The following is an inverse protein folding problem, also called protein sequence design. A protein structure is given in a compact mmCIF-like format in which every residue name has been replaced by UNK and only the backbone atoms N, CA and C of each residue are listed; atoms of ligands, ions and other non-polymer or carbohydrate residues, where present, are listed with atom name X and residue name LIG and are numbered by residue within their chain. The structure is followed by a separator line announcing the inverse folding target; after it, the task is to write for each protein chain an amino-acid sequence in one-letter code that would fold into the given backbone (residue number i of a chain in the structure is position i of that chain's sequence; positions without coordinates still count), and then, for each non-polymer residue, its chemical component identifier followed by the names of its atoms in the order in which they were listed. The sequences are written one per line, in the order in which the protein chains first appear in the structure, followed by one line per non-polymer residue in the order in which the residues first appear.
data_IF_316550812656
#
_entry.id   IF_316550812656
#
_cell.length_a   1.000
_cell.length_b   1.000
_cell.length_c   1.000
_cell.angle_alpha   90.00
_cell.angle_beta   90.00
_cell.angle_gamma   90.00
#
_symmetry.space_group_name_H-M   'P 1'
#
loop_
_entity.id
_entity.type
_entity.pdbx_description
1 polymer ?
#
# COMPACT_ATOMS: atom_id res chain seq x y z
N UNK A 1 -9.39 -13.62 -5.13
CA UNK A 1 -9.11 -13.05 -6.19
C UNK A 1 -9.06 -11.50 -5.89
N UNK A 2 -8.69 -10.65 -4.83
CA UNK A 2 -9.12 -9.58 -4.69
C UNK A 2 -8.34 -8.75 -5.12
N UNK A 3 -7.09 -8.56 -5.79
CA UNK A 3 -6.15 -8.05 -6.46
C UNK A 3 -6.87 -7.84 -7.91
N UNK A 4 -7.01 -8.46 -8.55
CA UNK A 4 -7.24 -8.22 -9.76
C UNK A 4 -8.69 -7.92 -10.06
N UNK A 5 -9.84 -8.19 -8.89
CA UNK A 5 -10.66 -7.24 -9.17
C UNK A 5 -10.61 -5.61 -8.82
N UNK A 6 -9.92 -5.60 -8.14
CA UNK A 6 -9.30 -4.11 -8.08
C UNK A 6 -8.50 -3.43 -9.35
N UNK A 7 -7.72 -3.85 -10.02
CA UNK A 7 -6.97 -3.78 -10.65
C UNK A 7 -8.31 -3.19 -12.15
N UNK A 8 -8.95 -4.35 -12.13
CA UNK A 8 -9.69 -4.46 -13.52
C UNK A 8 -11.03 -3.18 -12.76
N UNK A 9 -11.22 -2.79 -11.66
CA UNK A 9 -11.85 -1.45 -11.61
C UNK A 9 -11.31 -0.17 -12.12
N UNK A 10 -9.91 -0.38 -11.74
CA UNK A 10 -9.35 0.47 -12.51
C UNK A 10 -8.81 0.81 -13.73
N UNK A 11 -9.26 -0.08 -14.41
CA UNK A 11 -9.00 -0.44 -15.94
C UNK A 11 -7.57 -0.42 -16.37
N UNK A 12 -6.73 -1.36 -15.40
CA UNK A 12 -5.27 -0.94 -15.51
C UNK A 12 -4.99 -1.68 -16.53
N UNK A 13 -6.01 -2.37 -17.67
CA UNK A 13 -5.44 -3.28 -18.89
C UNK A 13 -5.22 -1.68 -20.00
N UNK A 14 -6.05 -0.95 -20.09
CA UNK A 14 -5.76 0.19 -20.27
C UNK A 14 -5.02 1.42 -19.83
N UNK A 15 -5.45 2.00 -18.74
CA UNK A 15 -4.56 2.88 -18.28
C UNK A 15 -3.12 2.64 -18.07
N UNK A 16 -2.24 1.71 -18.10
CA UNK A 16 -0.99 1.15 -18.01
C UNK A 16 -0.17 2.19 -19.09
N UNK A 17 0.63 3.01 -19.10
CA UNK A 17 1.38 3.52 -20.32
C UNK A 17 2.30 2.91 -20.80
N UNK A 18 2.80 1.46 -20.01
CA UNK A 18 4.00 1.23 -19.86
C UNK A 18 3.90 -0.39 -20.92
N UNK A 19 3.01 -1.13 -19.90
CA UNK A 19 2.99 -2.79 -20.47
C UNK A 19 1.51 -3.10 -20.25
N UNK A 20 1.57 -4.55 -20.34
CA UNK A 20 0.15 -5.10 -20.16
C UNK A 20 0.23 -4.84 -18.61
N UNK A 21 -0.91 -5.34 -17.45
CA UNK A 21 -1.08 -5.82 -16.44
C UNK A 21 0.26 -6.61 -15.74
N UNK A 22 -0.45 -7.65 -16.42
CA UNK A 22 0.46 -9.03 -16.00
C UNK A 22 1.78 -9.03 -16.22
N UNK A 23 2.44 -8.37 -17.09
CA UNK A 23 3.88 -8.08 -17.71
C UNK A 23 4.46 -7.41 -16.39
N UNK A 24 3.66 -6.25 -15.83
CA UNK A 24 3.76 -4.97 -15.06
C UNK A 24 4.02 -6.25 -13.69
N UNK A 25 2.88 -6.74 -13.01
CA UNK A 25 3.39 -7.82 -11.92
C UNK A 25 4.22 -8.74 -11.76
N UNK A 26 4.75 -9.54 -12.96
CA UNK A 26 5.92 -10.00 -13.38
C UNK A 26 7.08 -8.86 -13.06
N UNK A 27 7.50 -7.72 -13.40
CA UNK A 27 7.90 -7.19 -13.01
C UNK A 27 8.45 -6.72 -11.51
N UNK A 28 7.31 -6.14 -11.12
CA UNK A 28 6.75 -5.96 -9.73
C UNK A 28 8.14 -7.04 -8.77
N UNK A 29 7.19 -8.51 -8.96
CA UNK A 29 7.89 -9.39 -8.44
C UNK A 29 9.41 -9.73 -8.56
N UNK A 30 9.57 -9.74 -9.88
CA UNK A 30 11.29 -9.43 -10.08
C UNK A 30 12.31 -8.37 -8.98
N UNK A 31 11.32 -7.45 -8.91
CA UNK A 31 11.75 -6.10 -8.47
C UNK A 31 11.52 -6.43 -6.88
N UNK A 32 10.97 -6.92 -6.33
CA UNK A 32 11.14 -7.10 -4.74
C UNK A 32 9.85 -6.36 -4.03
N UNK A 33 9.57 -5.98 -4.64
CA UNK A 33 7.68 -5.10 -4.72
C UNK A 33 6.51 -5.75 -4.25
N UNK A 34 6.15 -7.17 -4.92
CA UNK A 34 5.08 -8.14 -4.48
C UNK A 34 5.35 -9.45 -4.29
N UNK A 35 4.93 -10.03 -3.46
CA UNK A 35 4.97 -11.44 -3.66
C UNK A 35 3.63 -12.35 -3.41
N UNK A 36 3.66 -13.55 -4.77
CA UNK A 36 2.35 -13.93 -4.90
C UNK A 36 2.80 -15.39 -4.10
N UNK A 37 1.33 -15.80 -3.38
CA UNK A 37 1.54 -17.16 -3.07
C UNK A 37 0.32 -17.84 -3.34
N UNK A 38 0.79 -19.18 -4.07
CA UNK A 38 -0.20 -20.17 -4.82
C UNK A 38 -0.50 -21.26 -3.71
N UNK A 39 -1.49 -21.01 -3.38
CA UNK A 39 -1.79 -22.71 -2.47
C UNK A 39 -2.49 -23.49 -3.09
N UNK A 40 -1.75 -24.75 -3.69
CA UNK A 40 -2.39 -25.57 -4.34
C UNK A 40 -3.41 -26.97 -3.55
N UNK A 41 -4.37 -26.75 -2.88
CA UNK A 41 -5.23 -28.36 -2.93
C UNK A 41 -5.45 -28.91 -3.75
N UNK A 42 -5.53 -30.40 -3.54
CA UNK A 42 -5.84 -31.22 -4.64
C UNK A 42 -6.95 -31.12 -4.58
N UNK A 43 -8.06 -30.89 -5.88
CA UNK A 43 -9.40 -31.15 -6.51
C UNK A 43 -10.07 -29.61 -6.54
N UNK A 44 -9.34 -28.94 -5.50
CA UNK A 44 -9.72 -27.37 -5.46
C UNK A 44 -8.82 -26.23 -6.48
N UNK A 45 -9.70 -25.23 -7.02
CA UNK A 45 -9.05 -24.37 -7.58
C UNK A 45 -7.64 -23.66 -7.07
N UNK A 46 -6.89 -23.30 -7.67
CA UNK A 46 -5.26 -22.96 -6.92
C UNK A 46 -5.43 -21.41 -6.27
N UNK A 47 -5.48 -21.04 -5.19
CA UNK A 47 -5.77 -19.90 -4.23
C UNK A 47 -4.91 -19.04 -4.50
N UNK A 48 -4.55 -18.28 -5.12
CA UNK A 48 -3.28 -16.83 -5.05
C UNK A 48 -3.85 -15.64 -4.24
N UNK A 49 -3.26 -15.60 -3.29
CA UNK A 49 -2.88 -14.80 -2.56
C UNK A 49 -1.44 -13.99 -2.59
N UNK A 50 -1.65 -12.25 -3.07
CA UNK A 50 -0.40 -10.94 -2.90
C UNK A 50 -0.33 -10.48 -1.93
N UNK A 51 0.56 -10.59 -1.52
CA UNK A 51 1.36 -9.63 -0.41
C UNK A 51 2.57 -8.65 -0.83
N UNK A 52 2.97 -7.65 0.07
CA UNK A 52 3.75 -6.69 -0.24
C UNK A 52 4.86 -7.47 -0.29
N UNK A 53 5.99 -7.39 -0.79
CA UNK A 53 7.38 -7.91 -0.76
C UNK A 53 8.28 -6.92 -0.26
N UNK A 54 9.30 -7.85 -0.02
CA UNK A 54 10.02 -7.08 1.02
C UNK A 54 10.93 -5.50 0.54
N UNK A 55 10.91 -5.29 -0.80
CA UNK A 55 11.73 -4.16 -0.87
C UNK A 55 10.63 -3.07 -0.59
N UNK A 56 8.97 -3.47 -0.90
CA UNK A 56 8.02 -2.43 -1.04
C UNK A 56 7.55 -2.53 0.74
N UNK A 57 8.12 -2.83 1.66
CA UNK A 57 7.77 -2.72 2.74
C UNK A 57 9.22 -1.72 3.56
N UNK A 58 10.12 -1.86 3.00
CA UNK A 58 11.27 -0.88 3.36
C UNK A 58 11.02 0.82 2.36
N UNK A 59 10.99 0.60 1.46
CA UNK A 59 10.60 1.83 0.55
C UNK A 59 9.37 2.44 1.18
N UNK A 60 8.08 1.75 0.89
CA UNK A 60 7.25 2.64 1.31
C UNK A 60 5.85 2.38 2.84
N UNK A 61 6.51 2.99 3.71
CA UNK A 61 5.90 3.17 4.83
C UNK A 61 4.16 3.38 4.95
N UNK A 62 3.78 2.86 5.93
CA UNK A 62 2.09 2.51 5.93
C UNK A 62 1.57 4.31 6.27
N UNK A 63 2.55 5.45 6.69
CA UNK A 63 1.98 6.72 6.67
C UNK A 63 2.17 7.37 5.81
N UNK A 64 2.85 6.92 4.43
CA UNK A 64 3.16 7.27 3.05
C UNK A 64 2.54 6.85 2.30
N UNK A 65 1.43 5.55 2.70
CA UNK A 65 0.26 4.75 2.21
C UNK A 65 -1.41 5.98 2.29
N UNK A 66 -0.88 6.42 3.89
CA UNK A 66 -2.00 7.02 4.46
C UNK A 66 -2.07 8.19 3.56
N UNK A 67 -1.08 8.95 3.71
CA UNK A 67 -1.21 10.44 2.74
C UNK A 67 -1.66 10.37 1.49
N UNK A 68 -1.21 8.97 0.80
CA UNK A 68 -1.65 9.18 -0.53
C UNK A 68 -3.32 8.58 -0.96
N UNK A 69 -3.95 7.73 0.28
CA UNK A 69 -5.12 7.47 0.19
C UNK A 69 -6.05 9.03 0.74
N UNK A 70 -5.84 9.54 1.35
CA UNK A 70 -6.27 11.00 1.96
C UNK A 70 -6.41 12.35 1.07
N UNK A 71 -5.22 12.11 -0.05
CA UNK A 71 -5.18 13.24 -1.43
C UNK A 71 -5.85 12.27 -2.39
N UNK A 72 -6.08 11.37 -2.42
CA UNK A 72 -6.96 10.36 -3.51
C UNK A 72 -8.46 10.87 -3.18
N UNK A 73 -9.24 10.85 -1.56
CA UNK A 73 -10.29 10.98 -1.13
C UNK A 73 -10.46 12.54 -0.91
N UNK A 74 -10.56 13.04 -2.12
CA UNK A 74 -11.15 14.59 -1.63
C UNK A 74 -12.12 14.71 -0.57
N UNK A 75 -13.52 13.94 -0.71
CA UNK A 75 -14.40 13.83 0.28
C UNK A 75 -14.81 12.24 0.59
N UNK A 76 -14.14 12.06 1.77
CA UNK A 76 -14.04 10.95 2.44
C UNK A 76 -15.57 10.52 3.90
N UNK A 77 -15.56 9.28 3.18
CA UNK A 77 -16.58 9.30 4.16
C UNK A 77 -16.59 9.12 5.51
N UNK A 78 -17.67 9.53 6.57
CA UNK A 78 -17.24 9.66 7.95
C UNK A 78 -16.32 8.74 8.92
N UNK A 79 -16.56 7.33 8.27
CA UNK A 79 -15.98 6.41 9.32
C UNK A 79 -14.72 5.79 8.13
N UNK A 80 -13.93 6.86 7.49
CA UNK A 80 -12.67 6.26 6.67
C UNK A 80 -11.72 6.26 7.42
N UNK A 81 -11.21 7.39 8.49
CA UNK A 81 -10.01 7.55 9.05
C UNK A 81 -10.64 6.20 9.91
N UNK A 82 -11.11 6.04 10.61
CA UNK A 82 -11.05 4.46 11.66
C UNK A 82 -10.96 3.18 10.76
N UNK A 83 -11.51 3.15 9.26
CA UNK A 83 -11.08 2.17 8.25
C UNK A 83 -9.76 2.34 8.07
N UNK A 84 -9.04 3.62 7.63
CA UNK A 84 -7.44 3.81 7.14
C UNK A 84 -6.79 3.10 8.90
N UNK A 85 -7.10 3.77 9.89
CA UNK A 85 -6.44 3.43 11.04
C UNK A 85 -6.46 1.35 10.63
N UNK A 86 -7.53 1.06 11.07
CA UNK A 86 -7.37 -0.30 10.60
C UNK A 86 -6.99 -1.12 10.28
N UNK A 87 -6.21 -0.12 8.84
CA UNK A 87 -5.83 -1.33 7.87
C UNK A 87 -4.45 -1.18 8.01
N UNK A 88 -3.85 -0.17 8.17
CA UNK A 88 -2.37 0.04 8.28
C UNK A 88 -1.71 0.39 9.07
N UNK A 89 -2.86 0.51 10.73
CA UNK A 89 -2.25 0.49 12.08
C UNK A 89 -1.62 1.73 12.32
N UNK A 90 -1.92 2.78 11.52
CA UNK A 90 -1.09 4.20 11.74
C UNK A 90 -2.59 5.08 12.39
N UNK A 91 -2.10 5.86 13.54
CA UNK A 91 -2.93 7.18 13.86
C UNK A 91 -2.32 7.92 12.86
N UNK A 92 -2.81 8.82 11.36
CA UNK A 92 -2.79 9.65 10.87
C UNK A 92 -2.61 10.85 11.63
N UNK A 93 -2.67 11.36 13.34
CA UNK A 93 -2.68 12.65 14.01
C UNK A 93 -1.44 12.60 14.63
N UNK A 94 -0.36 12.09 14.30
CA UNK A 94 1.43 11.76 15.21
C UNK A 94 2.41 12.65 14.12
N UNK A 95 1.91 12.82 12.84
CA UNK A 95 3.19 12.53 11.97
C UNK A 95 3.53 13.87 12.11
N UNK A 96 3.37 15.20 12.91
CA UNK A 96 3.46 16.76 12.80
C UNK A 96 4.30 17.11 13.89
N UNK A 97 3.78 16.36 15.07
CA UNK A 97 5.02 16.85 16.13
C UNK A 97 6.30 16.16 16.63
N UNK A 98 6.42 14.74 16.16
CA UNK A 98 7.70 13.94 16.81
C UNK A 98 9.06 14.60 15.96
N UNK A 99 8.54 16.06 14.97
CA UNK A 99 9.87 16.07 14.41
C UNK A 99 10.20 17.62 14.75
N UNK A 100 9.04 18.33 15.49
CA UNK A 100 9.24 19.55 16.63
C UNK A 100 10.30 19.49 17.91
N UNK A 101 10.10 18.10 18.51
CA UNK A 101 10.28 17.68 20.04
C UNK A 101 11.94 17.61 19.87
N UNK A 102 12.49 17.93 19.19
CA UNK A 102 14.54 17.30 18.86
C UNK A 102 14.96 18.53 18.66
N UNK A 103 15.04 19.66 18.01
CA UNK A 103 15.46 21.09 17.77
C UNK A 103 15.64 21.77 19.02
N UNK A 104 14.96 22.07 20.24
CA UNK A 104 15.22 22.54 21.36
C UNK A 104 15.76 22.76 22.72
N UNK A 105 16.91 21.64 22.39
CA UNK A 105 17.66 21.23 23.62
C UNK A 105 18.80 21.44 23.46
N UNK A 106 19.45 22.16 22.90
CA UNK A 106 20.72 22.73 22.75
C UNK A 106 21.15 24.32 22.04
N UNK A 107 20.80 24.72 23.36
CA UNK A 107 20.87 26.42 24.04
C UNK A 107 20.70 26.86 25.01
N UNK A 108 21.51 26.48 26.13
CA UNK A 108 21.31 27.73 27.37
C UNK A 108 23.10 26.93 28.12
N UNK A 109 23.88 27.37 27.53
CA UNK A 109 24.97 28.27 28.71
C UNK A 109 25.34 27.30 30.25
#
# INVERSE_FOLDING_TARGET
MKLRRYLTRLNASQNLPMDKTDNILQKLIRQGYLDKIVERVEGEEDAITWCVGPRGKVEVSPQSIAQIVSEVWRDPPDDFEKKLEKSLGVRTGQSQTAIRDREGEEDDK
#
